data_IF_974420403495
#
_entry.id   IF_974420403495
#
_cell.length_a   1.000
_cell.length_b   1.000
_cell.length_c   1.000
_cell.angle_alpha   90.00
_cell.angle_beta   90.00
_cell.angle_gamma   90.00
#
_symmetry.space_group_name_H-M   'P 1'
#
loop_
_entity.id
_entity.type
_entity.pdbx_description
1 polymer ?
#
# COMPACT_ATOMS: atom_id res chain seq x y z
N UNK A 1 -6.01 -14.60 -2.98
CA UNK A 1 -7.23 -13.56 -3.35
C UNK A 1 -8.01 -15.02 -3.32
N UNK A 2 -9.15 -13.96 -2.48
CA UNK A 2 -10.47 -15.28 -2.55
C UNK A 2 -11.14 -14.89 -3.85
N UNK A 3 -11.21 -15.47 -4.48
CA UNK A 3 -11.91 -16.02 -6.21
C UNK A 3 -13.67 -15.54 -5.60
N UNK A 4 -14.07 -14.91 -6.54
CA UNK A 4 -15.19 -14.70 -6.49
C UNK A 4 -15.65 -13.48 -5.13
N UNK A 5 -14.76 -12.48 -4.87
CA UNK A 5 -15.41 -11.54 -3.79
C UNK A 5 -15.96 -10.35 -4.77
N UNK A 6 -16.87 -9.92 -4.65
CA UNK A 6 -17.75 -8.86 -5.75
C UNK A 6 -16.71 -7.50 -5.49
N UNK A 7 -16.20 -7.15 -6.59
CA UNK A 7 -14.81 -5.83 -6.94
C UNK A 7 -15.86 -4.64 -6.65
N UNK A 8 -15.27 -3.89 -5.28
CA UNK A 8 -16.08 -2.64 -4.86
C UNK A 8 -15.65 -1.95 -5.67
N UNK A 9 -16.52 -1.07 -6.47
CA UNK A 9 -16.47 0.25 -7.31
C UNK A 9 -16.84 1.35 -6.52
N UNK A 10 -15.96 2.51 -6.23
CA UNK A 10 -16.25 3.49 -5.74
C UNK A 10 -16.04 4.41 -6.84
N UNK A 11 -17.26 5.96 -6.99
CA UNK A 11 -17.00 7.02 -7.26
C UNK A 11 -16.23 7.67 -7.19
N UNK A 12 -15.56 8.22 -6.15
CA UNK A 12 -14.53 8.77 -6.37
C UNK A 12 -13.81 8.50 -4.82
N UNK A 13 -12.53 8.88 -4.39
CA UNK A 13 -11.87 8.65 -3.51
C UNK A 13 -12.34 9.03 -1.86
N UNK A 14 -13.23 9.66 -1.52
CA UNK A 14 -13.77 10.06 -0.45
C UNK A 14 -14.76 9.46 0.06
N UNK A 15 -15.72 8.54 -0.55
CA UNK A 15 -16.63 7.30 -0.57
C UNK A 15 -16.00 6.04 -0.52
N UNK A 16 -14.74 5.65 -0.67
CA UNK A 16 -13.74 4.91 -0.60
C UNK A 16 -13.41 5.09 0.86
N UNK A 17 -12.94 6.23 1.44
CA UNK A 17 -12.43 6.33 2.85
C UNK A 17 -13.35 6.45 3.65
N UNK A 18 -14.70 7.33 3.50
CA UNK A 18 -15.93 7.03 4.48
C UNK A 18 -16.22 6.24 4.57
N UNK A 19 -16.27 4.88 3.80
CA UNK A 19 -16.65 3.49 4.22
C UNK A 19 -15.71 2.72 4.53
N UNK A 20 -14.30 3.16 4.72
CA UNK A 20 -13.54 1.60 5.39
C UNK A 20 -12.94 2.67 6.67
N UNK A 21 -13.53 4.06 6.86
CA UNK A 21 -13.13 4.47 8.16
C UNK A 21 -13.75 3.83 9.73
N UNK A 22 -14.68 3.06 9.44
CA UNK A 22 -15.17 1.96 10.46
C UNK A 22 -14.92 1.04 10.38
N UNK A 23 -14.34 0.20 11.51
CA UNK A 23 -13.54 -1.65 11.46
C UNK A 23 -14.91 -2.02 11.06
N UNK A 24 -14.33 -3.50 10.31
CA UNK A 24 -15.38 -4.52 10.30
C UNK A 24 -15.73 -4.66 8.86
N UNK A 25 -14.94 -3.66 7.66
CA UNK A 25 -14.93 -3.97 6.34
C UNK A 25 -14.27 -4.65 5.75
N UNK A 26 -13.30 -5.30 6.24
CA UNK A 26 -12.10 -6.52 5.39
C UNK A 26 -10.83 -5.99 5.21
N UNK A 27 -10.93 -4.50 5.76
CA UNK A 27 -9.59 -4.08 6.22
C UNK A 27 -8.91 -4.24 7.73
N UNK A 28 -7.71 -4.71 7.66
CA UNK A 28 -6.81 -5.14 8.97
C UNK A 28 -7.10 -3.97 9.65
N UNK A 29 -7.07 -2.91 9.60
CA UNK A 29 -6.70 -1.33 10.16
C UNK A 29 -7.78 -0.54 9.47
N UNK A 30 -8.31 -0.11 9.89
CA UNK A 30 -9.77 1.36 9.60
C UNK A 30 -8.89 2.77 9.28
N UNK A 31 -9.30 3.51 8.40
CA UNK A 31 -8.91 4.90 8.12
C UNK A 31 -9.37 6.07 8.88
N UNK A 32 -9.01 5.70 10.01
CA UNK A 32 -9.84 6.39 11.49
C UNK A 32 -8.12 7.69 11.42
N UNK A 33 -7.67 7.15 11.45
CA UNK A 33 -6.55 8.57 11.14
C UNK A 33 -5.43 8.81 10.43
N UNK A 34 -5.95 10.24 9.55
CA UNK A 34 -5.24 10.53 8.24
C UNK A 34 -3.64 11.26 9.09
N UNK A 35 -3.00 10.84 8.17
CA UNK A 35 -1.26 11.44 7.99
C UNK A 35 -1.24 12.77 7.80
N UNK A 36 -0.60 13.45 8.69
CA UNK A 36 -0.43 14.99 8.47
C UNK A 36 1.20 14.89 7.62
N UNK A 37 0.23 15.55 6.33
CA UNK A 37 1.60 15.41 5.19
C UNK A 37 2.39 16.37 6.15
N UNK A 38 3.96 15.73 6.45
CA UNK A 38 5.17 16.32 6.97
C UNK A 38 5.30 17.84 5.36
N UNK A 39 5.50 19.05 6.32
CA UNK A 39 4.95 19.81 5.26
C UNK A 39 5.69 20.21 4.07
N UNK A 40 5.10 20.67 2.86
CA UNK A 40 5.10 20.96 1.96
C UNK A 40 7.11 20.89 1.88
N UNK A 41 7.99 20.32 1.43
CA UNK A 41 9.10 20.41 0.92
C UNK A 41 9.48 20.99 -0.39
N UNK A 42 9.29 21.59 -0.90
CA UNK A 42 9.98 22.24 -2.28
C UNK A 42 11.41 21.82 -2.16
N UNK A 43 12.13 20.98 -2.82
CA UNK A 43 13.03 20.28 -2.94
C UNK A 43 13.99 19.93 -1.53
N UNK A 44 14.41 18.85 -1.49
CA UNK A 44 15.09 18.46 -0.52
C UNK A 44 14.98 17.18 0.21
N UNK A 45 14.63 16.33 -0.33
CA UNK A 45 14.65 14.58 0.02
C UNK A 45 14.95 14.48 -1.57
N UNK A 46 16.01 14.03 -1.69
CA UNK A 46 16.74 13.02 -2.49
C UNK A 46 16.60 11.95 -1.35
N UNK A 47 14.98 11.10 -1.24
CA UNK A 47 15.05 10.24 -0.94
C UNK A 47 16.42 9.42 -0.39
N UNK A 48 16.66 9.00 0.95
CA UNK A 48 17.59 8.24 1.28
C UNK A 48 16.69 7.20 1.29
N UNK A 49 16.25 6.53 -0.10
CA UNK A 49 15.76 5.02 -0.49
C UNK A 49 16.88 4.21 0.27
N UNK A 50 17.30 3.63 1.55
CA UNK A 50 17.38 2.48 2.21
C UNK A 50 17.01 1.91 1.01
N UNK A 51 18.59 1.31 0.37
CA UNK A 51 18.68 0.30 -0.66
C UNK A 51 17.82 -0.61 -0.61
N UNK A 52 17.07 -1.08 -0.91
CA UNK A 52 16.10 -2.34 -0.64
C UNK A 52 16.40 -3.19 -0.28
N UNK A 53 15.51 -3.15 1.39
CA UNK A 53 16.74 -4.21 2.07
C UNK A 53 15.79 -5.63 1.53
N UNK A 54 14.76 -5.27 0.64
CA UNK A 54 14.46 -6.80 -0.25
C UNK A 54 14.85 -6.92 -1.77
N UNK A 55 15.83 -6.31 -2.23
CA UNK A 55 16.68 -6.53 -3.47
C UNK A 55 17.42 -7.73 -3.26
N UNK A 56 16.05 -8.56 -4.32
CA UNK A 56 16.37 -10.13 -5.06
C UNK A 56 17.34 -10.21 -5.91
N UNK A 57 18.45 -10.60 -5.16
CA UNK A 57 19.52 -10.99 -5.73
C UNK A 57 19.70 -11.53 -6.45
N UNK A 58 20.37 -12.17 -7.92
CA UNK A 58 20.61 -13.39 -8.58
C UNK A 58 21.16 -14.16 -7.92
N UNK A 59 21.66 -13.97 -6.61
CA UNK A 59 21.91 -15.24 -6.07
C UNK A 59 21.16 -16.18 -5.21
N UNK A 60 20.08 -15.30 -4.73
CA UNK A 60 18.30 -16.19 -4.35
C UNK A 60 17.90 -16.96 -5.18
N UNK A 61 17.87 -17.15 -6.71
CA UNK A 61 17.63 -17.85 -7.33
C UNK A 61 18.61 -18.95 -8.06
N UNK A 62 18.01 -20.62 -7.68
CA UNK A 62 18.45 -21.35 -8.42
C UNK A 62 17.36 -21.86 -9.69
N UNK A 63 18.44 -22.13 -11.14
CA UNK A 63 18.29 -22.40 -11.73
C UNK A 63 17.24 -24.20 -11.64
N UNK A 64 15.57 -24.13 -11.87
CA UNK A 64 15.10 -25.23 -11.92
C UNK A 64 15.11 -26.06 -13.58
N UNK A 65 15.63 -27.12 -13.23
CA UNK A 65 15.38 -27.66 -14.96
C UNK A 65 13.93 -28.28 -14.88
N UNK A 66 13.68 -28.26 -16.13
CA UNK A 66 12.59 -28.89 -16.11
C UNK A 66 12.17 -30.13 -16.07
#
# INVERSE_FOLDING_TARGET
TVEGAPKQIFPNLEELVSKYEKPGQGLVIHLSNPMMRSGFCPRGRRMKLEMNVYENTNEDYVDILP
#
